data_IF_993251039763
#
_entry.id   IF_993251039763
#
_cell.length_a   1.000
_cell.length_b   1.000
_cell.length_c   1.000
_cell.angle_alpha   90.00
_cell.angle_beta   90.00
_cell.angle_gamma   90.00
#
_symmetry.space_group_name_H-M   'P 1'
#
loop_
_entity.id
_entity.type
_entity.pdbx_description
1 polymer ?
#
# COMPACT_ATOMS: atom_id res chain seq x y z
N UNK A 1 0.14 -2.88 30.19
CA UNK A 1 -0.51 -3.51 29.78
C UNK A 1 -0.87 -3.82 28.14
N UNK A 2 -0.63 -4.71 27.20
CA UNK A 2 -0.63 -4.53 25.99
C UNK A 2 -1.85 -4.50 25.23
N UNK A 3 -2.13 -2.89 24.82
CA UNK A 3 -3.87 -3.54 23.77
C UNK A 3 -3.44 -3.99 23.06
N UNK A 4 -4.92 -4.60 22.45
CA UNK A 4 -5.49 -5.84 21.66
C UNK A 4 -5.50 -4.89 20.67
N UNK A 5 -4.95 -5.25 19.93
CA UNK A 5 -5.56 -4.21 18.28
C UNK A 5 -6.41 -5.11 17.48
N UNK A 6 -7.38 -4.52 17.00
CA UNK A 6 -8.10 -5.44 15.97
C UNK A 6 -8.05 -4.59 14.51
N UNK A 7 -8.40 -5.95 13.75
CA UNK A 7 -8.20 -4.71 12.11
C UNK A 7 -9.35 -5.64 11.42
N UNK A 8 -10.19 -4.98 11.12
CA UNK A 8 -11.20 -5.84 9.75
C UNK A 8 -10.39 -6.31 8.68
N UNK A 9 -10.35 -7.95 8.32
CA UNK A 9 -10.16 -8.59 7.56
C UNK A 9 -11.24 -8.67 6.93
N UNK A 10 -10.82 -8.17 5.22
CA UNK A 10 -11.93 -8.75 4.03
C UNK A 10 -11.64 -10.19 3.39
N UNK A 11 -11.03 -10.50 3.96
CA UNK A 11 -11.01 -12.01 3.84
C UNK A 11 -12.27 -12.87 4.48
N UNK A 12 -11.96 -12.65 5.46
CA UNK A 12 -12.98 -13.34 6.64
C UNK A 12 -14.36 -12.14 6.90
N UNK A 13 -14.47 -11.41 6.58
CA UNK A 13 -15.19 -9.56 6.44
C UNK A 13 -15.56 -9.32 7.59
N UNK A 14 -14.64 -9.46 8.90
CA UNK A 14 -14.85 -9.21 10.49
C UNK A 14 -13.37 -8.55 10.70
N UNK A 15 -14.17 -7.90 12.01
CA UNK A 15 -13.00 -7.57 12.99
C UNK A 15 -12.21 -9.13 13.36
N UNK A 16 -11.01 -8.80 13.26
CA UNK A 16 -10.12 -9.59 13.99
C UNK A 16 -8.86 -9.32 15.12
N UNK A 17 -8.69 -10.14 16.24
CA UNK A 17 -7.54 -9.64 16.85
C UNK A 17 -6.44 -9.76 15.88
N UNK A 18 -5.40 -8.84 16.02
CA UNK A 18 -4.11 -8.65 15.27
C UNK A 18 -3.35 -9.81 15.63
N UNK A 19 -2.89 -11.22 15.17
CA UNK A 19 -1.51 -11.88 15.36
C UNK A 19 -0.66 -12.02 14.40
N UNK A 20 0.49 -11.83 14.87
CA UNK A 20 1.55 -11.37 13.57
C UNK A 20 1.80 -13.17 13.62
N UNK A 21 2.47 -13.48 12.25
CA UNK A 21 2.62 -14.87 11.95
C UNK A 21 3.66 -15.40 12.42
N UNK A 22 5.05 -14.36 12.79
CA UNK A 22 6.16 -14.73 13.56
C UNK A 22 6.92 -13.82 14.43
N UNK A 23 5.84 -13.95 15.56
CA UNK A 23 6.45 -12.91 16.52
C UNK A 23 7.72 -13.01 16.97
N UNK A 24 8.03 -11.76 17.31
CA UNK A 24 7.78 -10.52 17.50
C UNK A 24 8.01 -9.62 16.10
N UNK A 25 7.55 -10.14 14.82
CA UNK A 25 7.99 -9.86 14.29
C UNK A 25 6.63 -9.94 13.00
N UNK A 26 6.75 -8.62 12.59
CA UNK A 26 5.50 -8.29 11.63
C UNK A 26 5.77 -8.02 10.10
N UNK A 27 5.48 -8.18 9.09
CA UNK A 27 5.68 -7.75 7.71
C UNK A 27 4.11 -6.99 7.70
N UNK A 28 4.53 -5.63 6.96
CA UNK A 28 3.50 -5.03 6.40
C UNK A 28 4.11 -4.28 5.04
N UNK A 29 3.06 -4.72 3.92
CA UNK A 29 2.91 -4.48 2.65
C UNK A 29 2.16 -3.26 2.28
N UNK A 30 2.46 -2.37 1.96
CA UNK A 30 1.16 -1.10 1.34
C UNK A 30 1.57 -0.36 -0.30
N UNK A 31 0.47 -0.73 -0.73
CA UNK A 31 0.74 0.24 -1.92
C UNK A 31 1.16 1.18 -1.99
N UNK A 32 1.86 1.47 -2.87
CA UNK A 32 2.70 2.98 -3.16
C UNK A 32 2.24 3.31 -4.28
N UNK A 33 3.44 4.87 -4.57
CA UNK A 33 2.67 5.81 -5.81
C UNK A 33 2.93 5.16 -7.03
N UNK A 34 2.67 5.55 -8.26
CA UNK A 34 2.68 5.09 -9.59
C UNK A 34 3.87 6.03 -10.03
N UNK A 35 4.53 5.52 -10.77
CA UNK A 35 5.57 6.56 -12.13
C UNK A 35 4.74 7.18 -12.88
N UNK A 36 3.63 7.16 -13.19
CA UNK A 36 3.36 7.89 -14.48
C UNK A 36 2.88 9.29 -14.28
N UNK A 37 2.40 9.64 -12.60
CA UNK A 37 2.19 10.94 -11.90
C UNK A 37 2.55 11.33 -10.35
N UNK A 38 2.56 12.61 -10.58
CA UNK A 38 3.00 13.09 -9.08
C UNK A 38 1.78 12.46 -7.99
N UNK A 39 2.82 13.06 -6.78
CA UNK A 39 1.98 12.27 -5.68
C UNK A 39 1.24 13.24 -5.08
N UNK A 40 -0.51 12.96 -5.32
CA UNK A 40 -1.25 14.08 -4.74
C UNK A 40 -2.06 13.95 -3.51
N UNK A 41 -2.81 14.43 -2.60
CA UNK A 41 -3.16 14.38 -1.10
C UNK A 41 -3.87 13.16 -1.30
N UNK A 42 -4.35 12.85 -2.24
CA UNK A 42 -4.84 11.03 -1.84
C UNK A 42 -3.78 10.47 -1.42
N UNK A 43 -2.88 10.31 -1.99
CA UNK A 43 -1.65 9.07 -1.71
C UNK A 43 -0.95 9.59 -0.50
N UNK A 44 -0.94 10.99 0.14
CA UNK A 44 -0.20 11.16 1.19
C UNK A 44 -1.38 10.55 2.21
N UNK A 45 -2.86 10.91 2.09
CA UNK A 45 -3.71 10.15 3.24
C UNK A 45 -3.48 8.49 3.37
N UNK A 46 -3.06 8.01 2.29
CA UNK A 46 -2.72 6.58 2.62
C UNK A 46 -1.17 6.32 3.22
N UNK A 47 -0.64 7.72 3.26
CA UNK A 47 0.87 7.19 3.30
C UNK A 47 0.83 7.98 5.31
N UNK A 48 -0.09 8.79 5.38
CA UNK A 48 -0.18 8.83 6.69
C UNK A 48 -0.71 7.82 7.65
N UNK A 49 -1.69 6.82 7.17
CA UNK A 49 -2.55 6.27 7.54
C UNK A 49 -1.52 5.01 8.07
N UNK A 50 -0.97 4.56 6.60
CA UNK A 50 -0.03 3.18 7.15
C UNK A 50 1.06 3.65 7.98
N UNK A 51 1.77 4.74 7.99
CA UNK A 51 2.98 5.74 9.30
C UNK A 51 2.30 5.31 10.13
N UNK A 52 1.12 5.87 10.41
CA UNK A 52 0.59 5.90 12.07
C UNK A 52 0.16 4.04 12.59
N UNK A 53 -0.90 3.43 11.51
CA UNK A 53 -0.26 1.79 11.64
C UNK A 53 1.17 0.93 12.02
N UNK A 54 2.21 1.66 11.49
CA UNK A 54 3.63 1.06 11.45
C UNK A 54 4.19 1.48 13.01
N UNK A 55 3.66 2.84 13.46
CA UNK A 55 4.28 3.63 14.58
C UNK A 55 3.44 2.88 15.69
N UNK A 56 2.14 2.94 15.76
CA UNK A 56 1.14 2.06 16.15
C UNK A 56 2.02 0.78 16.59
N UNK A 57 1.88 -0.23 15.98
CA UNK A 57 2.93 -1.60 15.92
C UNK A 57 4.01 -1.39 16.58
N UNK A 58 5.12 -0.83 16.12
CA UNK A 58 6.25 -0.31 16.92
C UNK A 58 5.54 -0.16 18.49
N UNK A 59 4.54 0.83 18.92
CA UNK A 59 4.42 0.71 20.36
C UNK A 59 3.61 -0.16 21.14
N UNK A 60 3.29 -1.20 20.28
CA UNK A 60 2.72 -2.52 21.17
C UNK A 60 4.00 -3.35 21.38
N UNK A 61 5.21 -2.69 20.63
CA UNK A 61 6.64 -3.81 20.86
C UNK A 61 6.74 -4.97 20.08
N UNK A 62 6.45 -4.68 18.85
CA UNK A 62 6.73 -5.33 17.62
C UNK A 62 7.64 -4.99 16.36
N UNK A 63 8.36 -6.22 15.90
CA UNK A 63 9.86 -5.23 15.20
C UNK A 63 8.88 -5.42 13.73
N UNK A 64 9.03 -4.24 12.80
CA UNK A 64 7.72 -4.04 12.00
C UNK A 64 9.14 -3.72 10.41
N UNK A 65 8.72 -4.97 9.70
CA UNK A 65 9.46 -4.71 8.46
C UNK A 65 8.55 -3.86 7.20
N UNK A 66 8.43 -2.50 7.56
CA UNK A 66 7.35 -2.13 6.47
C UNK A 66 7.90 -1.78 4.97
N UNK A 67 7.03 -2.26 4.45
CA UNK A 67 7.48 -2.67 2.58
C UNK A 67 6.62 -1.80 1.68
N UNK A 68 6.99 -0.64 0.81
CA UNK A 68 5.99 0.31 0.10
C UNK A 68 6.22 -0.53 -1.39
N UNK A 69 5.72 -0.72 -2.15
CA UNK A 69 5.90 -0.76 -3.67
C UNK A 69 5.56 0.79 -4.32
N UNK A 70 6.23 0.54 -5.96
CA UNK A 70 6.44 1.30 -6.70
C UNK A 70 5.50 1.03 -7.81
N UNK A 71 4.59 1.09 -8.06
CA UNK A 71 3.79 0.71 -9.69
C UNK A 71 4.46 1.30 -10.69
N UNK A 72 4.99 0.79 -11.53
CA UNK A 72 5.66 1.31 -13.02
C UNK A 72 5.24 0.59 -14.09
N UNK A 73 4.24 -0.87 -14.37
CA UNK A 73 3.54 -1.30 -15.05
C UNK A 73 2.48 -1.85 -14.81
N UNK A 74 1.17 -2.59 -15.56
CA UNK A 74 0.34 -3.24 -15.44
C UNK A 74 -1.35 -2.19 -14.44
N UNK A 75 -0.83 -0.74 -14.77
CA UNK A 75 -1.89 -0.33 -14.63
C UNK A 75 -2.84 0.08 -15.46
N UNK A 76 -4.13 -0.19 -15.75
CA UNK A 76 -5.01 0.07 -16.93
C UNK A 76 -5.46 1.58 -16.64
N UNK A 77 -5.96 2.25 -17.61
CA UNK A 77 -7.04 3.03 -17.44
C UNK A 77 -8.37 2.70 -16.79
N UNK A 78 -9.18 1.72 -17.48
CA UNK A 78 -10.11 0.88 -16.80
C UNK A 78 -9.52 -0.16 -16.04
N UNK A 79 -10.82 -0.51 -15.76
CA UNK A 79 -10.66 -1.81 -14.91
C UNK A 79 -10.70 -3.34 -16.16
N UNK A 80 -10.98 -2.65 -16.85
CA UNK A 80 -11.03 -3.99 -18.17
C UNK A 80 -9.47 -4.10 -18.91
N UNK A 81 -9.62 -5.55 -19.02
CA UNK A 81 -8.20 -5.85 -19.36
C UNK A 81 -7.59 -5.76 -21.15
N UNK A 82 -8.66 -4.84 -21.61
CA UNK A 82 -8.30 -4.51 -23.09
C UNK A 82 -8.06 -2.66 -22.55
N UNK A 83 -8.03 -2.04 -21.39
CA UNK A 83 -7.55 -1.02 -21.10
C UNK A 83 -5.98 -0.68 -21.55
N UNK A 84 -5.84 0.62 -21.80
CA UNK A 84 -4.21 0.58 -22.17
C UNK A 84 -4.15 1.34 -20.79
N UNK A 85 -2.28 0.77 -20.62
CA UNK A 85 -1.81 1.41 -19.29
C UNK A 85 -1.46 2.72 -19.16
N UNK A 86 -2.28 3.03 -18.19
CA UNK A 86 -1.55 4.05 -17.84
C UNK A 86 -0.38 4.51 -17.96
N UNK A 87 0.59 4.23 -17.86
CA UNK A 87 1.83 4.14 -17.57
C UNK A 87 2.74 4.53 -19.31
N UNK A 88 1.99 3.82 -19.81
CA UNK A 88 2.34 3.87 -21.32
C UNK A 88 1.84 5.31 -22.06
N UNK A 89 0.28 5.44 -21.65
CA UNK A 89 -0.44 6.48 -21.50
C UNK A 89 0.10 7.51 -21.39
N UNK A 90 0.52 7.83 -20.28
CA UNK A 90 1.63 8.59 -20.03
C UNK A 90 2.76 9.02 -20.82
N UNK A 91 3.67 8.25 -20.92
CA UNK A 91 4.73 8.20 -21.74
C UNK A 91 4.51 8.43 -23.03
N UNK A 92 2.95 8.42 -24.10
CA UNK A 92 2.86 8.85 -25.01
C UNK A 92 2.40 10.09 -24.74
N UNK A 93 2.02 10.74 -23.98
CA UNK A 93 1.14 11.91 -24.07
C UNK A 93 2.58 12.74 -23.89
N UNK A 94 3.47 12.61 -23.25
CA UNK A 94 4.75 13.39 -22.83
C UNK A 94 5.93 12.68 -23.63
N UNK A 95 5.80 12.10 -24.57
CA UNK A 95 6.72 11.71 -25.72
C UNK A 95 8.31 11.02 -24.91
N UNK A 96 8.02 10.29 -24.04
CA UNK A 96 9.08 9.62 -23.18
C UNK A 96 8.82 8.03 -22.99
N UNK A 97 9.84 7.19 -23.27
CA UNK A 97 9.48 5.85 -23.29
C UNK A 97 9.07 5.41 -21.93
N UNK A 98 8.05 4.84 -21.49
CA UNK A 98 7.67 3.94 -20.36
C UNK A 98 8.79 3.36 -20.00
N UNK A 99 9.32 3.63 -18.58
CA UNK A 99 10.21 2.40 -17.31
C UNK A 99 9.30 0.85 -17.56
#
# INVERSE_FOLDING_TARGET
MKSQLTIFNTFSRQKEVFEPLNPPFVGMYVCGPTVYSDVHLGNCRTFITFDLVYRYLLHLGYRVRYVRNITDVGHLESDADEGEDKIGKKARLEQVEPM
#
